data_IF_543874391737
#
_entry.id   IF_543874391737
#
_cell.length_a   1.000
_cell.length_b   1.000
_cell.length_c   1.000
_cell.angle_alpha   90.00
_cell.angle_beta   90.00
_cell.angle_gamma   90.00
#
_symmetry.space_group_name_H-M   'P 1'
#
loop_
_entity.id
_entity.type
_entity.pdbx_description
1 polymer ?
#
# COMPACT_ATOMS: atom_id res chain seq x y z
N UNK A 1 -25.45 25.00 -66.64
CA UNK A 1 -25.71 23.87 -65.81
C UNK A 1 -24.61 23.66 -64.89
N UNK A 2 -24.10 24.38 -64.05
CA UNK A 2 -22.94 24.38 -63.22
C UNK A 2 -23.41 25.03 -61.88
N UNK A 3 -24.38 24.99 -60.62
CA UNK A 3 -25.05 25.25 -59.58
C UNK A 3 -25.04 24.61 -58.71
N UNK A 4 -25.01 22.88 -58.60
CA UNK A 4 -25.67 21.89 -57.75
C UNK A 4 -24.44 20.86 -56.88
N UNK A 5 -23.18 21.24 -57.76
CA UNK A 5 -21.99 20.37 -56.70
C UNK A 5 -21.69 20.85 -55.94
N UNK A 6 -21.77 22.14 -55.28
CA UNK A 6 -21.18 22.92 -53.92
C UNK A 6 -22.01 22.77 -52.81
N UNK A 7 -23.63 22.85 -52.82
CA UNK A 7 -24.39 22.87 -51.85
C UNK A 7 -24.30 21.40 -50.93
N UNK A 8 -23.71 20.44 -52.48
CA UNK A 8 -24.21 18.87 -51.50
C UNK A 8 -22.44 18.17 -50.95
N UNK A 9 -21.41 19.70 -51.14
CA UNK A 9 -20.20 18.74 -50.60
C UNK A 9 -19.97 19.62 -48.72
N UNK A 10 -20.51 20.70 -49.12
CA UNK A 10 -20.72 21.62 -47.75
C UNK A 10 -22.41 20.85 -46.33
N UNK A 11 -22.99 20.16 -47.21
CA UNK A 11 -23.89 19.31 -46.52
C UNK A 11 -22.94 17.97 -45.94
N UNK A 12 -22.16 17.44 -46.38
CA UNK A 12 -21.83 15.71 -46.07
C UNK A 12 -20.39 16.41 -45.04
N UNK A 13 -20.11 17.77 -45.32
CA UNK A 13 -18.65 17.74 -44.33
C UNK A 13 -19.64 18.38 -42.83
N UNK A 14 -20.72 19.23 -42.76
CA UNK A 14 -21.44 19.38 -41.60
C UNK A 14 -22.12 18.16 -40.77
N UNK A 15 -22.83 17.10 -41.98
CA UNK A 15 -22.98 15.55 -41.13
C UNK A 15 -21.55 15.08 -40.70
N UNK A 16 -20.90 15.07 -40.72
CA UNK A 16 -19.94 14.42 -40.46
C UNK A 16 -19.15 15.30 -39.05
N UNK A 17 -19.00 16.02 -39.04
CA UNK A 17 -18.67 17.53 -37.75
C UNK A 17 -19.75 16.99 -36.53
N UNK A 18 -21.19 16.76 -36.53
CA UNK A 18 -21.88 16.63 -35.99
C UNK A 18 -22.12 15.05 -34.98
N UNK A 19 -21.69 13.94 -35.98
CA UNK A 19 -21.51 12.71 -35.39
C UNK A 19 -19.92 12.55 -34.59
N UNK A 20 -19.04 13.31 -34.58
CA UNK A 20 -17.96 13.28 -33.31
C UNK A 20 -18.11 13.80 -32.68
N UNK A 21 -19.11 14.76 -32.25
CA UNK A 21 -19.32 15.03 -31.06
C UNK A 21 -19.86 14.80 -29.58
N UNK A 22 -20.76 13.52 -30.01
CA UNK A 22 -21.58 12.55 -29.43
C UNK A 22 -20.50 11.55 -28.48
N UNK A 23 -19.58 11.29 -29.02
CA UNK A 23 -19.24 9.91 -28.40
C UNK A 23 -17.69 9.90 -27.22
N UNK A 24 -17.64 11.57 -27.11
CA UNK A 24 -16.84 11.16 -25.81
C UNK A 24 -18.17 11.26 -24.11
N UNK A 25 -17.84 10.43 -24.08
CA UNK A 25 -18.81 9.71 -22.83
C UNK A 25 -17.38 9.92 -21.93
N UNK A 26 -17.24 10.96 -21.06
CA UNK A 26 -16.39 11.14 -20.17
C UNK A 26 -16.33 9.68 -18.91
N UNK A 27 -16.10 8.36 -19.54
CA UNK A 27 -15.69 7.63 -18.29
C UNK A 27 -14.82 8.15 -17.47
N UNK A 28 -15.54 8.76 -16.55
CA UNK A 28 -14.74 8.98 -14.90
C UNK A 28 -14.22 7.55 -14.78
N UNK A 29 -12.90 7.50 -14.34
CA UNK A 29 -12.68 6.48 -13.49
C UNK A 29 -13.66 6.26 -12.43
N UNK A 30 -14.46 5.08 -12.14
CA UNK A 30 -15.00 5.09 -10.99
C UNK A 30 -13.48 4.99 -9.89
N UNK A 31 -13.28 5.82 -8.98
CA UNK A 31 -12.39 5.67 -7.80
C UNK A 31 -12.54 4.59 -7.36
N UNK A 32 -11.51 3.62 -7.83
CA UNK A 32 -11.39 2.40 -6.84
C UNK A 32 -11.31 3.19 -5.51
N UNK A 33 -11.53 2.55 -4.56
CA UNK A 33 -11.31 3.27 -3.59
C UNK A 33 -10.12 2.33 -3.16
N UNK A 34 -8.75 3.14 -3.15
CA UNK A 34 -7.87 2.66 -2.58
C UNK A 34 -7.49 1.84 -1.52
N UNK A 35 -7.24 0.58 -1.76
CA UNK A 35 -7.28 -0.21 -0.29
C UNK A 35 -6.83 0.00 0.73
N UNK A 36 -5.83 1.73 0.57
CA UNK A 36 -5.09 2.10 1.68
C UNK A 36 -6.30 3.35 2.01
N UNK A 37 -7.39 3.42 1.63
CA UNK A 37 -7.92 4.79 2.33
C UNK A 37 -8.79 3.85 3.16
N UNK A 38 -8.17 3.81 4.85
CA UNK A 38 -8.85 3.62 5.30
C UNK A 38 -10.00 4.41 5.97
N UNK A 39 -11.35 4.49 6.47
CA UNK A 39 -12.19 5.53 7.17
C UNK A 39 -12.13 4.38 8.24
N UNK A 40 -12.20 5.15 9.56
CA UNK A 40 -12.32 4.55 10.66
C UNK A 40 -13.52 5.30 11.61
N UNK A 41 -14.45 4.35 11.73
CA UNK A 41 -15.77 5.08 12.27
C UNK A 41 -15.82 4.42 13.45
N UNK A 42 -15.77 5.77 14.90
CA UNK A 42 -16.22 5.86 15.93
C UNK A 42 -17.39 4.80 16.52
N UNK A 43 -18.01 4.10 16.03
CA UNK A 43 -19.16 3.32 16.21
C UNK A 43 -18.56 2.01 16.09
N UNK A 44 -17.97 1.54 15.44
CA UNK A 44 -17.20 0.69 15.46
C UNK A 44 -17.37 -0.01 16.45
N UNK A 45 -17.62 -1.74 16.40
CA UNK A 45 -17.81 -3.01 17.71
C UNK A 45 -16.19 -2.93 17.95
N UNK A 46 -16.54 -3.16 19.33
CA UNK A 46 -15.60 -3.71 20.25
C UNK A 46 -15.76 -5.87 20.31
N UNK A 47 -15.64 -6.22 19.74
CA UNK A 47 -15.69 -8.05 19.67
C UNK A 47 -14.56 -8.47 20.49
N UNK A 48 -14.97 -9.42 21.77
CA UNK A 48 -14.06 -9.66 22.63
C UNK A 48 -14.45 -11.74 22.88
N UNK A 49 -14.70 -11.66 21.77
CA UNK A 49 -14.86 -13.64 21.41
C UNK A 49 -13.30 -13.72 20.82
N UNK A 50 -12.86 -15.00 21.41
CA UNK A 50 -11.44 -15.37 20.61
C UNK A 50 -11.35 -15.77 19.76
N UNK A 51 -10.60 -15.13 18.55
CA UNK A 51 -10.37 -15.52 17.44
C UNK A 51 -9.09 -15.52 16.52
N UNK A 52 -8.65 -16.41 15.71
CA UNK A 52 -7.85 -16.79 14.76
C UNK A 52 -7.50 -16.06 13.40
N UNK A 53 -7.19 -15.26 13.65
CA UNK A 53 -6.62 -14.61 11.69
C UNK A 53 -5.60 -15.33 11.11
N UNK A 54 -6.03 -16.01 10.05
CA UNK A 54 -5.00 -16.03 9.04
C UNK A 54 -4.94 -15.34 7.31
N UNK A 55 -5.87 -14.67 7.38
CA UNK A 55 -6.12 -14.14 6.24
C UNK A 55 -6.98 -12.90 6.25
N UNK A 56 -6.92 -11.90 5.52
CA UNK A 56 -7.55 -10.42 5.65
C UNK A 56 -6.72 -9.30 5.56
N UNK A 57 -7.54 -8.22 5.82
CA UNK A 57 -6.40 -7.01 6.18
C UNK A 57 -7.25 -6.29 7.84
N UNK A 58 -5.97 -6.17 8.70
CA UNK A 58 -6.01 -6.38 9.75
C UNK A 58 -5.07 -4.97 10.31
N UNK A 59 -5.43 -4.00 11.28
CA UNK A 59 -4.90 -3.01 11.87
C UNK A 59 -5.08 -3.53 13.15
N UNK A 60 -3.26 -2.71 13.55
CA UNK A 60 -3.08 -2.87 14.98
C UNK A 60 -3.06 -1.51 15.49
N UNK A 61 -3.83 -1.03 16.60
CA UNK A 61 -3.81 0.72 16.83
C UNK A 61 -4.35 1.03 18.62
N UNK A 62 -4.10 1.96 19.00
CA UNK A 62 -4.42 2.40 19.93
C UNK A 62 -5.79 2.89 19.82
N UNK A 63 -7.02 2.54 20.74
CA UNK A 63 -8.13 3.27 20.25
C UNK A 63 -8.64 3.44 22.10
N UNK A 64 -9.54 4.56 22.00
CA UNK A 64 -10.16 4.80 23.21
C UNK A 64 -11.81 4.07 23.00
N UNK A 65 -11.76 3.09 24.49
CA UNK A 65 -12.83 2.57 24.84
C UNK A 65 -13.35 2.72 26.07
N UNK A 66 -14.66 3.29 26.51
CA UNK A 66 -15.24 3.99 27.00
C UNK A 66 -14.19 4.86 28.59
N UNK A 67 -13.51 6.11 27.69
CA UNK A 67 -12.65 6.91 28.08
C UNK A 67 -11.15 6.28 28.75
N UNK A 68 -10.43 4.93 28.58
CA UNK A 68 -9.48 4.59 28.48
C UNK A 68 -8.97 3.99 27.15
N UNK A 69 -7.79 4.27 26.75
CA UNK A 69 -7.05 3.56 25.79
C UNK A 69 -6.65 1.73 26.39
N UNK A 70 -6.86 1.25 25.01
CA UNK A 70 -6.64 -0.20 24.84
C UNK A 70 -6.05 -0.28 23.28
N UNK A 71 -5.13 -1.29 23.13
CA UNK A 71 -4.58 -1.98 22.11
C UNK A 71 -5.74 -3.05 21.50
N UNK A 72 -6.14 -2.76 20.43
CA UNK A 72 -6.86 -3.51 19.35
C UNK A 72 -6.20 -4.26 18.31
N UNK A 73 -7.13 -4.95 17.42
CA UNK A 73 -6.70 -5.33 15.76
C UNK A 73 -8.03 -4.80 15.54
N UNK A 74 -7.77 -3.91 14.46
CA UNK A 74 -9.23 -3.17 13.59
C UNK A 74 -8.90 -4.96 12.84
N UNK A 75 -10.07 -5.45 12.83
CA UNK A 75 -10.22 -6.84 11.93
C UNK A 75 -11.60 -6.49 10.99
N UNK A 76 -11.10 -6.20 9.50
CA UNK A 76 -11.93 -5.58 8.54
C UNK A 76 -12.25 -6.58 7.62
N UNK A 77 -11.23 -8.16 7.80
CA UNK A 77 -11.26 -9.22 6.88
C UNK A 77 -13.11 -9.79 6.84
N UNK A 78 -13.88 -9.32 7.13
CA UNK A 78 -15.64 -9.87 7.67
C UNK A 78 -16.01 -8.34 6.74
N UNK A 79 -17.56 -8.87 6.35
CA UNK A 79 -18.39 -7.31 5.37
C UNK A 79 -18.74 -5.74 6.84
N UNK A 80 -18.25 -6.36 8.03
CA UNK A 80 -18.66 -4.94 8.71
C UNK A 80 -16.90 -5.11 9.73
N UNK A 81 -16.15 -3.92 9.35
CA UNK A 81 -14.97 -4.22 10.69
C UNK A 81 -15.11 -3.80 12.50
N UNK A 82 -14.74 -4.60 12.93
CA UNK A 82 -14.68 -4.51 14.19
C UNK A 82 -13.05 -4.47 14.74
N UNK A 83 -13.42 -4.38 16.07
CA UNK A 83 -11.80 -4.07 17.01
C UNK A 83 -12.10 -5.38 18.02
N UNK A 84 -11.26 -6.31 17.80
CA UNK A 84 -10.35 -7.48 18.93
C UNK A 84 -9.38 -7.12 19.80
N UNK A 85 -9.30 -7.01 21.34
CA UNK A 85 -8.24 -7.07 21.84
C UNK A 85 -7.47 -7.65 21.55
N UNK A 86 -6.23 -8.01 22.06
CA UNK A 86 -4.65 -8.69 21.25
C UNK A 86 -4.88 -9.74 22.84
N UNK A 87 -5.03 -10.07 23.78
CA UNK A 87 -5.58 -11.30 24.51
C UNK A 87 -6.50 -12.43 24.12
N UNK A 88 -7.19 -11.79 23.43
CA UNK A 88 -8.27 -12.89 22.61
C UNK A 88 -8.22 -13.50 20.91
N UNK A 89 -6.62 -12.53 20.54
CA UNK A 89 -6.41 -13.05 19.26
C UNK A 89 -5.32 -13.72 19.11
N UNK A 90 -4.87 -14.00 18.33
CA UNK A 90 -3.79 -15.11 17.52
C UNK A 90 -3.65 -15.05 15.90
N UNK A 91 -2.98 -14.30 15.60
CA UNK A 91 -2.06 -14.14 14.31
C UNK A 91 -1.98 -15.54 13.61
N UNK A 92 -2.36 -16.21 12.47
CA UNK A 92 -1.58 -17.33 11.60
C UNK A 92 -0.84 -17.26 10.71
N UNK A 93 0.47 -17.26 10.15
CA UNK A 93 1.07 -17.46 9.58
C UNK A 93 1.57 -18.66 8.67
N UNK A 94 0.63 -18.99 7.77
CA UNK A 94 0.48 -20.01 7.35
C UNK A 94 1.72 -20.44 6.21
N UNK A 95 1.75 -21.36 5.85
CA UNK A 95 2.87 -22.09 4.74
C UNK A 95 2.72 -21.25 3.57
N UNK A 96 1.85 -20.61 3.36
CA UNK A 96 1.25 -19.38 1.93
C UNK A 96 2.33 -18.51 2.49
N UNK A 97 2.56 -18.25 3.38
CA UNK A 97 3.62 -16.67 3.11
C UNK A 97 5.05 -17.15 3.46
N UNK A 98 5.30 -18.65 3.24
CA UNK A 98 6.68 -18.89 3.32
C UNK A 98 7.65 -18.20 1.87
N UNK A 99 8.48 -17.23 2.26
CA UNK A 99 9.20 -16.71 0.89
C UNK A 99 10.90 -17.09 1.23
N UNK A 100 11.46 -17.33 -0.07
CA UNK A 100 12.72 -17.52 0.44
C UNK A 100 13.46 -16.17 0.39
N UNK A 101 13.88 -16.10 1.34
CA UNK A 101 15.01 -14.59 1.62
C UNK A 101 15.65 -14.25 0.33
N UNK A 102 15.46 -13.31 -0.42
CA UNK A 102 16.29 -12.67 -1.10
C UNK A 102 18.18 -12.79 -1.38
N UNK A 103 18.98 -13.09 -2.03
CA UNK A 103 20.44 -13.10 -1.94
C UNK A 103 20.73 -11.57 -1.89
N UNK A 104 20.24 -10.89 -1.98
CA UNK A 104 20.67 -9.34 -2.03
C UNK A 104 21.18 -8.85 -0.34
N UNK A 105 22.32 -8.46 -0.62
CA UNK A 105 23.40 -8.26 0.60
C UNK A 105 22.45 -6.72 1.79
N UNK A 106 21.26 -6.21 0.52
CA UNK A 106 20.23 -5.41 1.98
C UNK A 106 19.77 -6.38 2.39
N UNK A 107 19.17 -7.38 2.12
CA UNK A 107 18.43 -8.23 3.36
C UNK A 107 20.10 -9.13 4.30
N UNK A 108 20.76 -8.53 4.46
CA UNK A 108 21.73 -9.11 5.13
C UNK A 108 21.43 -9.39 6.83
N UNK A 109 20.04 -8.30 7.14
CA UNK A 109 19.72 -8.34 8.48
C UNK A 109 18.95 -9.28 9.06
N UNK A 110 18.63 -10.21 8.03
CA UNK A 110 17.49 -10.93 8.26
C UNK A 110 18.65 -12.30 9.15
N UNK A 111 19.81 -12.52 8.55
CA UNK A 111 20.57 -13.66 8.89
C UNK A 111 20.61 -14.61 8.70
N UNK A 112 20.15 -14.74 7.27
CA UNK A 112 19.72 -15.91 6.67
C UNK A 112 20.77 -16.84 5.86
N UNK A 113 20.93 -18.04 6.01
CA UNK A 113 21.49 -18.67 4.39
C UNK A 113 21.03 -18.74 3.32
N UNK A 114 22.18 -19.41 2.12
CA UNK A 114 21.39 -18.71 0.68
C UNK A 114 20.50 -20.11 0.47
N UNK A 115 19.09 -19.62 0.01
CA UNK A 115 18.12 -20.54 0.06
C UNK A 115 17.47 -20.69 0.85
N UNK A 116 17.62 -20.41 2.17
CA UNK A 116 16.60 -20.23 3.63
C UNK A 116 15.24 -19.47 2.92
N UNK A 117 14.53 -19.65 3.61
CA UNK A 117 12.87 -19.14 3.25
C UNK A 117 12.77 -19.00 4.77
N UNK A 118 11.68 -17.97 4.79
CA UNK A 118 11.34 -17.38 6.19
C UNK A 118 9.70 -17.74 6.11
N UNK A 119 8.99 -17.34 6.83
CA UNK A 119 7.67 -17.18 6.60
C UNK A 119 7.37 -15.46 7.12
N UNK A 120 6.31 -14.97 6.01
CA UNK A 120 6.30 -13.56 6.01
C UNK A 120 4.55 -13.12 5.66
N UNK A 121 4.41 -12.51 6.87
CA UNK A 121 3.37 -11.04 6.58
C UNK A 121 3.89 -10.30 5.81
N UNK A 122 3.36 -10.47 4.00
CA UNK A 122 3.95 -9.24 3.05
C UNK A 122 3.11 -7.88 3.50
N UNK A 123 4.43 -6.82 3.69
CA UNK A 123 3.89 -4.96 3.10
C UNK A 123 2.51 -5.01 2.08
N UNK A 124 2.47 -5.90 0.90
CA UNK A 124 1.64 -5.99 -0.07
C UNK A 124 0.61 -6.92 -0.01
N UNK A 125 -0.30 -6.59 0.18
CA UNK A 125 -1.58 -7.57 0.44
C UNK A 125 -1.17 -8.81 -0.74
N UNK A 126 -1.27 -10.00 0.27
CA UNK A 126 -1.40 -11.85 -0.44
C UNK A 126 -2.89 -12.00 0.30
N UNK A 127 -3.64 -12.47 -0.19
CA UNK A 127 -4.91 -12.52 0.34
C UNK A 127 -5.07 -13.85 0.85
N UNK A 128 -4.06 -14.78 0.73
CA UNK A 128 -3.61 -15.96 1.66
C UNK A 128 -2.93 -16.07 2.89
N UNK A 129 -2.67 -14.78 2.91
CA UNK A 129 -2.05 -14.46 4.21
C UNK A 129 -2.41 -13.28 5.05
N UNK A 130 -2.68 -13.31 6.42
CA UNK A 130 -2.87 -12.03 6.84
C UNK A 130 -2.36 -11.11 6.64
N UNK A 131 -3.20 -9.56 6.10
CA UNK A 131 -2.00 -8.75 6.10
C UNK A 131 -2.69 -7.23 7.16
N UNK A 132 -0.97 -7.41 7.77
CA UNK A 132 -1.63 -7.16 9.00
C UNK A 132 -0.26 -5.60 8.77
N UNK A 133 -1.35 -4.71 9.04
CA UNK A 133 -0.64 -3.18 9.26
C UNK A 133 -0.79 -2.23 11.10
N UNK A 134 -0.81 -1.12 10.63
CA UNK A 134 -1.15 -0.04 12.01
C UNK A 134 -1.48 0.99 11.48
N UNK A 135 -2.49 1.61 12.53
CA UNK A 135 -3.15 2.50 12.18
C UNK A 135 -3.03 3.55 13.26
N UNK A 136 -3.25 4.88 13.51
CA UNK A 136 -3.66 5.85 14.39
C UNK A 136 -5.16 6.86 14.10
N UNK A 137 -5.93 6.21 13.43
CA UNK A 137 -7.04 6.20 12.58
C UNK A 137 -8.48 6.97 13.46
N UNK A 138 -8.27 6.20 14.99
CA UNK A 138 -9.50 6.00 15.82
C UNK A 138 -9.94 7.64 16.10
N UNK A 139 -11.40 8.01 15.53
CA UNK A 139 -11.59 9.62 16.07
C UNK A 139 -11.51 10.09 17.54
N UNK A 140 -11.38 9.38 18.25
CA UNK A 140 -11.44 9.45 20.03
C UNK A 140 -10.27 9.39 20.52
N UNK A 141 -9.13 8.30 19.25
CA UNK A 141 -7.76 8.98 19.92
C UNK A 141 -6.68 9.95 19.66
N UNK A 142 -7.38 10.60 18.17
CA UNK A 142 -7.02 11.73 17.31
C UNK A 142 -7.12 12.87 18.33
N UNK A 143 -8.30 13.02 18.97
CA UNK A 143 -9.00 14.01 19.81
C UNK A 143 -7.35 14.16 20.92
N UNK A 144 -6.66 12.95 21.63
CA UNK A 144 -5.83 13.11 22.56
C UNK A 144 -4.33 12.60 22.43
N UNK A 145 -4.22 11.94 21.09
CA UNK A 145 -2.65 11.59 20.88
C UNK A 145 -1.58 12.79 20.51
N UNK A 146 -2.14 13.73 20.57
CA UNK A 146 -1.23 14.99 19.86
C UNK A 146 -0.49 14.57 18.42
N UNK A 147 0.57 15.04 17.92
CA UNK A 147 1.01 14.82 16.61
C UNK A 147 1.39 12.90 16.32
N UNK A 148 1.30 12.13 16.97
CA UNK A 148 1.35 11.08 16.99
C UNK A 148 1.69 10.24 18.76
N UNK A 149 2.21 8.80 17.98
CA UNK A 149 2.25 7.70 19.22
C UNK A 149 4.28 7.08 19.32
N UNK A 150 4.58 6.52 20.09
CA UNK A 150 5.43 5.75 19.62
C UNK A 150 4.88 4.09 20.41
N UNK A 151 5.64 3.47 19.44
CA UNK A 151 4.95 1.96 18.88
C UNK A 151 6.36 1.51 19.41
N UNK A 152 6.04 0.96 20.65
CA UNK A 152 7.53 -0.15 21.40
C UNK A 152 7.65 -1.59 20.92
N UNK A 153 8.24 -2.38 20.30
CA UNK A 153 8.43 -3.51 20.02
C UNK A 153 9.50 -4.28 20.75
N UNK A 154 9.04 -5.29 21.76
CA UNK A 154 10.16 -6.08 22.22
C UNK A 154 9.79 -6.95 23.31
N UNK A 155 10.92 -8.11 23.78
CA UNK A 155 10.49 -9.39 24.69
C UNK A 155 9.89 -10.24 24.17
N UNK A 156 10.23 -11.03 22.59
CA UNK A 156 9.92 -11.93 21.73
C UNK A 156 10.06 -12.96 22.60
N UNK A 157 9.27 -14.19 22.57
CA UNK A 157 8.94 -15.34 22.59
C UNK A 157 8.70 -16.32 21.62
N UNK A 158 9.41 -17.38 21.72
CA UNK A 158 9.46 -17.93 20.12
C UNK A 158 10.65 -18.94 19.71
N UNK A 159 10.27 -19.93 19.22
CA UNK A 159 11.44 -20.75 18.77
C UNK A 159 12.67 -20.23 17.29
N UNK A 160 12.29 -18.79 17.08
CA UNK A 160 13.33 -18.04 16.11
C UNK A 160 13.05 -16.64 16.40
N UNK A 161 14.12 -16.15 15.56
CA UNK A 161 13.94 -14.42 15.21
C UNK A 161 12.23 -14.04 14.32
N UNK A 162 12.27 -12.94 14.79
CA UNK A 162 11.67 -11.88 14.52
C UNK A 162 11.65 -10.60 13.73
N UNK A 163 11.53 -9.50 12.73
CA UNK A 163 11.38 -8.77 12.60
C UNK A 163 10.43 -8.01 11.41
N UNK A 164 10.51 -6.83 11.62
CA UNK A 164 9.45 -6.02 11.16
C UNK A 164 10.00 -4.92 10.29
N UNK A 165 10.09 -4.77 9.09
CA UNK A 165 10.76 -3.95 8.29
C UNK A 165 10.24 -3.05 7.05
N UNK A 166 10.06 -1.98 6.65
CA UNK A 166 9.75 -1.60 4.82
C UNK A 166 10.63 -1.78 4.02
N UNK A 167 9.82 -1.86 2.88
CA UNK A 167 10.63 -2.20 2.05
C UNK A 167 10.04 -0.58 1.01
N UNK A 168 11.18 0.17 0.70
CA UNK A 168 10.75 1.56 -0.02
C UNK A 168 11.10 1.37 -1.82
N UNK A 169 9.89 0.95 -2.76
CA UNK A 169 9.76 0.66 -3.85
C UNK A 169 10.65 -0.56 -4.08
N UNK A 170 10.97 -0.55 -5.49
CA UNK A 170 11.52 -2.23 -6.20
C UNK A 170 12.76 -1.63 -5.61
N UNK A 171 13.88 -1.01 -5.56
CA UNK A 171 15.36 -0.71 -5.73
C UNK A 171 15.79 -0.16 -4.43
N UNK A 172 14.99 0.32 -3.03
CA UNK A 172 15.66 1.08 -1.78
C UNK A 172 16.32 -0.42 -0.95
N UNK A 173 16.82 -0.29 -0.08
CA UNK A 173 17.14 -1.32 0.97
C UNK A 173 15.92 -0.89 1.87
N UNK A 174 15.55 -2.21 2.23
CA UNK A 174 14.87 -2.26 3.45
C UNK A 174 15.21 -1.23 4.79
N UNK A 175 13.88 -0.64 5.32
CA UNK A 175 14.07 0.10 6.66
C UNK A 175 13.94 -1.04 7.70
N UNK A 176 14.76 -0.68 8.76
CA UNK A 176 14.93 -2.31 9.80
C UNK A 176 13.90 -1.34 10.52
N UNK A 177 12.67 -1.94 11.21
CA UNK A 177 11.82 -1.35 12.52
C UNK A 177 12.12 -2.18 13.51
N UNK A 178 11.70 -3.61 13.93
CA UNK A 178 12.56 -4.26 14.70
C UNK A 178 13.36 -5.37 14.20
N UNK A 179 14.33 -5.43 14.95
CA UNK A 179 15.18 -7.12 14.89
C UNK A 179 15.29 -7.67 16.27
N UNK A 180 14.69 -8.66 16.38
CA UNK A 180 14.40 -9.17 17.98
C UNK A 180 16.21 -10.12 18.15
N UNK A 181 16.97 -10.02 17.41
CA UNK A 181 18.20 -10.59 16.68
C UNK A 181 19.62 -9.53 17.65
N UNK A 182 19.15 -8.27 17.10
CA UNK A 182 20.04 -7.17 18.03
C UNK A 182 19.40 -5.94 18.95
N UNK A 183 18.30 -6.18 19.35
CA UNK A 183 17.59 -5.09 19.87
C UNK A 183 16.67 -5.56 20.89
N UNK A 184 16.44 -5.80 22.42
CA UNK A 184 15.64 -6.22 23.09
C UNK A 184 14.35 -5.09 22.87
N UNK A 185 14.03 -4.10 22.64
CA UNK A 185 13.29 -3.24 22.28
C UNK A 185 13.90 -2.14 21.09
N UNK A 186 11.95 -1.85 20.38
CA UNK A 186 12.88 -0.81 19.11
C UNK A 186 11.34 0.29 19.39
N UNK A 187 12.01 1.31 19.54
CA UNK A 187 10.65 2.38 19.07
C UNK A 187 10.35 2.93 17.72
N UNK A 188 9.33 3.06 17.48
CA UNK A 188 8.63 3.43 16.27
C UNK A 188 8.08 4.66 16.24
N UNK A 189 7.84 5.63 15.75
CA UNK A 189 6.99 6.38 15.75
C UNK A 189 5.57 6.27 14.19
N UNK A 190 4.72 6.44 15.09
CA UNK A 190 3.54 6.34 13.82
C UNK A 190 3.35 7.96 14.46
N UNK A 191 2.85 8.66 13.04
CA UNK A 191 2.20 9.98 13.16
C UNK A 191 0.43 9.77 13.33
N UNK A 192 -0.25 10.84 13.63
CA UNK A 192 -1.43 10.60 14.02
C UNK A 192 -2.38 10.80 12.78
N UNK A 193 -3.33 10.22 12.79
CA UNK A 193 -4.15 9.84 11.40
C UNK A 193 -3.31 8.96 10.36
N UNK A 194 -2.36 7.42 10.40
CA UNK A 194 -1.68 7.21 9.45
C UNK A 194 -2.47 5.95 9.47
N UNK A 195 -1.80 5.16 8.70
CA UNK A 195 -2.30 3.64 7.96
C UNK A 195 -0.76 3.09 7.13
N UNK A 196 -0.09 2.10 7.66
CA UNK A 196 0.92 2.09 7.28
C UNK A 196 1.07 0.04 7.19
N UNK A 197 1.40 -0.26 6.44
CA UNK A 197 1.57 -1.93 6.62
C UNK A 197 3.10 -2.41 6.06
N UNK A 198 3.39 -2.95 7.13
CA UNK A 198 5.11 -3.64 6.92
C UNK A 198 5.56 -5.10 6.70
N UNK A 199 6.60 -5.60 6.50
CA UNK A 199 6.89 -7.13 5.73
C UNK A 199 6.87 -7.49 7.77
N UNK A 200 6.31 -8.56 7.79
CA UNK A 200 6.87 -9.12 9.63
C UNK A 200 7.79 -10.45 8.67
N UNK A 201 8.75 -10.98 8.98
CA UNK A 201 9.52 -11.78 8.91
C UNK A 201 9.65 -12.97 10.21
N UNK A 202 9.97 -14.18 9.98
CA UNK A 202 9.61 -15.14 10.64
C UNK A 202 10.63 -16.11 10.70
N UNK A 203 11.60 -16.73 11.40
CA UNK A 203 12.70 -18.06 10.84
C UNK A 203 12.44 -18.84 10.97
N UNK A 204 11.96 -19.12 12.07
CA UNK A 204 10.86 -20.45 12.41
C UNK A 204 9.52 -20.88 12.55
N UNK A 205 9.37 -21.79 12.13
CA UNK A 205 7.74 -22.28 12.81
C UNK A 205 7.65 -22.43 14.01
N UNK A 206 6.28 -22.28 14.35
CA UNK A 206 6.13 -22.48 16.13
C UNK A 206 5.04 -21.21 16.48
N UNK A 207 5.39 -21.18 17.81
CA UNK A 207 4.56 -20.23 18.58
C UNK A 207 5.27 -19.05 18.74
N UNK A 208 4.80 -17.94 18.73
CA UNK A 208 5.61 -16.84 19.26
C UNK A 208 4.44 -15.84 20.18
N UNK A 209 5.25 -15.07 21.22
CA UNK A 209 4.85 -13.60 21.68
C UNK A 209 5.39 -12.75 21.72
N UNK A 210 5.22 -11.49 21.35
CA UNK A 210 5.74 -10.14 21.01
C UNK A 210 5.03 -9.56 22.12
N UNK A 211 5.72 -8.73 23.09
CA UNK A 211 5.33 -7.85 24.05
C UNK A 211 5.24 -6.26 22.91
N UNK A 212 4.29 -5.35 23.11
CA UNK A 212 4.17 -4.14 22.09
C UNK A 212 3.10 -3.43 23.77
N UNK A 213 3.83 -1.85 23.63
CA UNK A 213 3.81 -0.71 23.89
C UNK A 213 3.47 0.33 23.28
N UNK A 214 2.28 1.39 23.60
CA UNK A 214 2.17 2.22 23.00
C UNK A 214 1.86 3.18 23.87
N UNK A 215 2.22 4.67 23.21
CA UNK A 215 2.86 5.56 24.28
C UNK A 215 2.18 7.25 23.45
N UNK A 216 1.40 8.01 23.62
CA UNK A 216 0.86 9.36 23.25
C UNK A 216 0.50 10.42 24.32
N UNK A 217 0.33 11.14 23.37
CA UNK A 217 -0.52 12.42 24.26
C UNK A 217 0.93 13.39 24.58
N UNK A 218 0.39 13.93 25.78
CA UNK A 218 1.74 14.91 25.98
C UNK A 218 2.74 14.32 26.70
N UNK A 219 3.91 14.70 26.53
CA UNK A 219 5.23 14.38 26.00
C UNK A 219 6.07 14.13 27.97
N UNK A 220 5.57 14.82 28.57
CA UNK A 220 5.78 14.92 30.02
C UNK A 220 5.17 13.89 30.77
N UNK A 221 4.11 13.43 30.76
CA UNK A 221 3.11 12.40 31.08
C UNK A 221 2.31 11.79 30.15
N UNK A 222 3.11 10.74 29.31
CA UNK A 222 2.18 10.35 28.05
C UNK A 222 1.03 9.30 28.76
N UNK A 223 0.20 8.68 27.96
CA UNK A 223 -0.62 7.94 28.19
C UNK A 223 -0.01 6.42 27.60
N UNK A 224 0.18 5.62 28.03
CA UNK A 224 0.71 4.47 27.75
C UNK A 224 0.27 3.36 27.93
N UNK A 225 -0.18 2.20 27.44
CA UNK A 225 -0.82 0.75 27.10
C UNK A 225 0.07 0.03 26.78
N UNK A 226 0.44 -1.35 27.31
CA UNK A 226 1.04 -2.59 27.13
C UNK A 226 0.46 -3.73 26.79
N UNK A 227 0.71 -4.67 25.55
CA UNK A 227 0.07 -5.87 25.43
C UNK A 227 0.89 -6.44 24.72
N UNK A 228 0.25 -7.64 24.56
CA UNK A 228 1.08 -8.90 23.38
C UNK A 228 0.57 -9.28 22.35
N UNK A 229 1.09 -9.18 21.57
CA UNK A 229 1.14 -9.94 19.98
C UNK A 229 1.29 -11.60 20.08
N UNK A 230 0.56 -12.11 19.69
CA UNK A 230 0.65 -13.73 19.72
C UNK A 230 0.26 -14.18 18.05
N UNK A 231 1.53 -15.45 17.24
CA UNK A 231 1.68 -15.53 16.44
C UNK A 231 1.64 -17.10 16.95
N UNK A 232 0.84 -17.86 15.51
CA UNK A 232 1.20 -18.63 14.68
C UNK A 232 1.88 -19.45 13.93
N UNK A 233 3.27 -19.36 13.42
CA UNK A 233 3.92 -19.64 12.36
C UNK A 233 4.50 -20.85 11.38
N UNK A 234 3.70 -21.10 10.58
CA UNK A 234 3.45 -22.54 9.91
C UNK A 234 1.88 -23.02 10.33
N UNK A 235 2.04 -23.70 8.96
CA UNK A 235 0.74 -24.80 9.43
C UNK A 235 0.46 -25.24 10.41
N UNK A 236 1.84 -26.57 11.05
CA UNK A 236 1.88 -27.09 12.17
C UNK A 236 1.48 -26.71 13.62
N UNK A 237 1.80 -25.02 13.51
CA UNK A 237 1.84 -24.51 15.00
C UNK A 237 0.53 -24.69 15.32
N UNK A 238 0.83 -24.81 16.83
CA UNK A 238 -0.81 -24.43 17.80
C UNK A 238 -1.16 -23.53 18.49
N UNK A 239 -2.13 -22.97 18.21
CA UNK A 239 -2.91 -21.76 19.01
C UNK A 239 -2.62 -21.48 20.45
N UNK A 240 -3.19 -22.72 20.62
CA UNK A 240 -2.87 -23.00 22.52
C UNK A 240 -1.81 -22.76 22.79
N UNK A 241 -0.72 -23.28 22.32
CA UNK A 241 1.18 -22.44 22.68
C UNK A 241 1.62 -21.19 22.85
N UNK A 242 0.71 -20.24 21.48
CA UNK A 242 0.82 -19.27 21.23
C UNK A 242 0.07 -18.39 22.81
N UNK A 243 -1.12 -18.95 22.93
CA UNK A 243 -1.60 -18.39 23.92
C UNK A 243 -1.20 -18.43 25.39
N UNK A 244 -0.74 -19.53 25.69
CA UNK A 244 0.66 -19.77 26.69
C UNK A 244 1.49 -19.24 27.18
N UNK A 245 1.95 -17.91 25.90
CA UNK A 245 3.13 -17.56 26.06
C UNK A 245 2.97 -16.03 26.71
N UNK A 246 3.51 -15.69 27.52
CA UNK A 246 3.44 -14.48 28.45
C UNK A 246 5.23 -13.86 28.84
N UNK A 247 5.14 -12.98 27.79
CA UNK A 247 6.47 -12.25 27.39
C UNK A 247 6.62 -11.52 28.87
N UNK A 248 7.30 -10.47 29.20
CA UNK A 248 7.39 -9.82 30.05
C UNK A 248 7.04 -8.51 29.47
N UNK A 249 5.95 -7.97 30.02
CA UNK A 249 5.21 -6.59 29.27
C UNK A 249 6.37 -5.69 29.51
N UNK A 250 6.28 -4.60 28.32
CA UNK A 250 6.88 -3.10 28.24
C UNK A 250 5.95 -2.08 29.08
N UNK A 251 7.67 -1.61 29.86
CA UNK A 251 6.77 -0.06 30.68
C UNK A 251 7.70 1.01 30.02
N UNK A 252 6.38 1.69 30.09
CA UNK A 252 7.16 3.47 29.77
C UNK A 252 8.31 3.66 30.23
N UNK A 253 9.49 3.75 29.43
CA UNK A 253 10.44 4.24 30.14
C UNK A 253 10.42 5.56 30.59
N UNK A 254 10.53 6.16 32.39
CA UNK A 254 10.94 7.56 32.83
C UNK A 254 12.45 7.98 32.46
N UNK A 255 13.51 7.37 31.70
CA UNK A 255 14.77 7.41 31.57
C UNK A 255 14.75 8.74 30.11
N UNK A 256 15.13 9.75 30.61
CA UNK A 256 15.30 10.45 29.87
C UNK A 256 16.65 10.31 28.91
N UNK A 257 16.98 8.80 28.13
CA UNK A 257 17.74 8.00 27.22
C UNK A 257 17.95 9.04 26.39
N UNK A 258 19.29 9.47 25.88
CA UNK A 258 19.63 9.53 24.92
C UNK A 258 19.63 8.90 23.67
N UNK A 259 18.17 9.12 22.84
CA UNK A 259 18.19 8.32 21.89
C UNK A 259 18.90 8.49 20.51
N UNK A 260 20.16 8.16 20.53
CA UNK A 260 20.66 7.91 19.87
C UNK A 260 20.15 7.40 18.13
N UNK A 261 19.03 6.43 18.07
CA UNK A 261 17.92 6.00 16.94
C UNK A 261 17.25 7.39 16.74
N UNK A 262 17.63 8.14 15.53
CA UNK A 262 16.66 8.48 14.91
C UNK A 262 15.21 8.17 15.11
N UNK A 263 14.12 8.83 15.66
CA UNK A 263 12.86 8.37 15.35
C UNK A 263 12.69 8.06 13.82
N UNK A 264 12.13 7.00 13.86
CA UNK A 264 11.98 6.31 12.20
C UNK A 264 10.52 7.03 11.56
N UNK A 265 10.49 8.04 11.00
CA UNK A 265 9.14 8.72 10.82
C UNK A 265 8.84 7.52 9.47
N UNK A 266 7.52 6.91 10.13
CA UNK A 266 6.98 6.06 8.36
C UNK A 266 5.58 6.69 8.37
N UNK A 267 6.05 7.59 6.78
CA UNK A 267 4.92 8.47 6.60
C UNK A 267 4.27 7.12 5.51
N UNK A 268 2.81 7.28 5.09
CA UNK A 268 2.43 6.45 4.34
C UNK A 268 2.32 7.32 2.28
N UNK A 269 3.39 6.54 1.75
CA UNK A 269 3.23 6.86 0.74
C UNK A 269 2.19 7.01 -0.16
N UNK A 270 1.60 8.03 -0.14
CA UNK A 270 0.38 8.40 -1.31
C UNK A 270 0.62 8.06 -2.65
N UNK A 271 -0.07 7.16 -3.21
CA UNK A 271 0.51 6.70 -4.61
C UNK A 271 0.06 7.53 -5.81
N UNK A 272 0.14 8.78 -5.64
CA UNK A 272 0.05 10.23 -6.67
C UNK A 272 1.47 10.57 -7.70
N UNK A 273 2.51 9.69 -7.37
CA UNK A 273 3.63 9.93 -8.38
C UNK A 273 3.52 8.86 -9.33
N UNK A 274 2.97 7.64 -9.16
CA UNK A 274 2.65 6.77 -10.29
C UNK A 274 2.17 7.57 -11.33
N UNK A 275 0.90 8.16 -11.16
CA UNK A 275 -0.26 8.09 -11.94
C UNK A 275 0.19 9.64 -12.70
N UNK A 276 0.92 10.38 -12.30
CA UNK A 276 2.34 11.56 -12.97
C UNK A 276 3.01 10.85 -14.38
N UNK A 277 3.59 10.08 -13.94
CA UNK A 277 4.74 9.56 -14.93
C UNK A 277 3.73 8.54 -16.12
N UNK A 278 2.74 7.97 -15.71
CA UNK A 278 1.88 7.53 -16.58
C UNK A 278 1.31 8.49 -17.28
N UNK A 279 0.72 9.38 -16.77
CA UNK A 279 -0.15 10.51 -17.20
C UNK A 279 0.97 11.07 -18.51
N UNK A 280 2.08 11.40 -18.19
CA UNK A 280 3.20 12.40 -19.46
C UNK A 280 3.79 11.04 -20.17
N UNK A 281 3.57 10.47 -20.01
CA UNK A 281 3.65 8.99 -21.50
C UNK A 281 2.85 8.72 -21.97
N UNK A 282 1.57 8.93 -21.76
CA UNK A 282 0.77 8.99 -22.35
C UNK A 282 0.70 10.38 -22.96
N UNK A 283 0.93 11.22 -22.37
CA UNK A 283 0.97 12.53 -22.63
C UNK A 283 1.43 12.61 -24.13
N UNK A 284 2.91 11.75 -24.05
CA UNK A 284 4.10 12.14 -25.21
C UNK A 284 4.08 10.81 -26.38
N UNK A 285 3.09 9.81 -25.81
CA UNK A 285 2.76 8.68 -26.94
C UNK A 285 1.99 9.34 -27.83
N UNK A 286 1.01 10.11 -27.48
CA UNK A 286 -0.42 10.67 -28.08
C UNK A 286 0.44 11.88 -29.08
N UNK A 287 1.15 12.81 -28.45
CA UNK A 287 1.77 13.78 -29.44
C UNK A 287 2.98 13.35 -30.66
N UNK A 288 3.24 12.34 -30.41
CA UNK A 288 3.95 11.26 -31.33
C UNK A 288 3.13 10.53 -31.97
N UNK A 289 2.22 10.28 -31.90
CA UNK A 289 0.99 9.04 -32.78
C UNK A 289 0.83 10.57 -33.46
N UNK A 290 0.11 11.74 -33.38
CA UNK A 290 -0.51 13.28 -33.83
C UNK A 290 0.46 13.84 -34.92
N UNK A 291 2.36 13.56 -34.70
CA UNK A 291 3.42 13.86 -35.53
C UNK A 291 3.41 12.99 -36.38
N UNK A 292 3.38 12.01 -36.20
CA UNK A 292 3.70 10.69 -37.23
C UNK A 292 2.20 10.81 -38.42
N UNK A 293 0.70 10.84 -37.94
CA UNK A 293 -0.28 11.65 -38.69
C UNK A 293 -0.27 12.74 -39.62
N UNK A 294 -0.17 13.34 -38.89
CA UNK A 294 0.56 14.87 -39.63
C UNK A 294 1.41 14.82 -40.68
N UNK A 295 2.34 14.40 -40.49
CA UNK A 295 3.32 13.80 -41.11
C UNK A 295 2.79 12.64 -42.68
N UNK A 296 2.31 11.80 -42.46
CA UNK A 296 1.57 11.27 -43.46
C UNK A 296 1.08 11.59 -44.01
N UNK A 297 -0.40 12.71 -43.71
CA UNK A 297 -0.91 13.55 -44.42
C UNK A 297 -0.67 14.77 -45.10
N UNK A 298 0.45 14.70 -44.66
CA UNK A 298 1.24 15.82 -45.93
C UNK A 298 1.87 15.49 -46.65
N UNK A 299 2.60 13.93 -46.56
CA UNK A 299 3.20 13.25 -47.80
C UNK A 299 1.98 12.65 -48.76
N UNK A 300 1.34 11.98 -48.10
CA UNK A 300 -0.16 12.10 -49.27
C UNK A 300 -0.52 13.31 -49.82
N UNK A 301 -1.11 14.21 -49.42
CA UNK A 301 -1.38 15.46 -50.27
C UNK A 301 -0.21 15.90 -51.32
N UNK A 302 0.98 15.84 -50.93
CA UNK A 302 2.11 16.29 -51.82
C UNK A 302 2.17 15.28 -53.14
N UNK A 303 1.77 13.70 -52.50
CA UNK A 303 1.79 12.72 -53.79
C UNK A 303 0.82 13.09 -54.39
N UNK A 304 0.00 13.48 -54.03
CA UNK A 304 -1.82 13.83 -55.17
C UNK A 304 -1.67 14.88 -55.69
N UNK A 305 -0.81 15.80 -55.35
CA UNK A 305 -0.48 17.32 -56.32
C UNK A 305 0.49 16.61 -57.32
N UNK A 306 1.39 15.96 -56.86
CA UNK A 306 2.79 15.61 -58.32
C UNK A 306 1.52 14.78 -59.20
N UNK A 307 0.68 14.08 -58.73
CA UNK A 307 -0.37 13.21 -59.28
C UNK A 307 -1.09 14.44 -60.60
N UNK A 308 -1.37 15.26 -59.94
CA UNK A 308 -2.32 16.04 -60.83
C UNK A 308 -1.30 16.89 -61.91
N UNK A 309 -0.26 17.37 -61.43
CA UNK A 309 0.32 18.10 -62.00
C UNK A 309 0.38 17.14 -63.33
N UNK A 310 0.94 16.04 -63.15
CA UNK A 310 1.44 14.79 -64.23
C UNK A 310 0.31 14.58 -65.21
N UNK A 311 -0.81 14.36 -64.72
CA UNK A 311 -2.12 14.36 -65.09
C UNK A 311 -2.16 15.66 -66.41
N UNK A 312 -2.11 17.04 -65.77
CA UNK A 312 -2.38 18.01 -66.15
C UNK A 312 -1.39 18.23 -67.34
N UNK A 313 0.30 17.76 -67.40
CA UNK A 313 1.16 17.60 -68.18
C UNK A 313 0.74 16.80 -69.95
N UNK A 314 0.14 15.70 -69.26
CA UNK A 314 0.09 14.78 -70.03
C UNK A 314 -1.48 15.23 -71.31
N UNK A 315 -2.11 15.64 -70.55
CA UNK A 315 -3.74 16.35 -71.75
C UNK A 315 -3.32 17.61 -71.81
N UNK A 316 -2.10 18.75 -71.78
CA UNK A 316 -1.68 19.79 -72.26
C UNK A 316 -0.71 19.66 -73.76
N UNK A 317 -0.43 18.42 -73.50
CA UNK A 317 0.39 17.98 -74.86
C UNK A 317 -0.17 17.73 -76.03
N UNK A 318 -1.62 17.29 -76.18
CA UNK A 318 -2.54 17.07 -76.93
C UNK A 318 -3.50 17.97 -77.89
N UNK A 319 -3.16 19.05 -77.42
CA UNK A 319 -3.85 20.11 -78.00
C UNK A 319 -3.14 21.21 -78.84
N UNK A 320 -1.83 20.75 -79.34
CA UNK A 320 -0.92 20.97 -80.20
C UNK A 320 -0.52 20.25 -81.56
N UNK A 321 -1.65 19.87 -82.12
CA UNK A 321 -1.24 19.02 -83.39
C UNK A 321 -2.89 19.56 -84.24
#
# INVERSE_FOLDING_TARGET
MKRNGAKNLARVISALFVSIAVSASVVLPAAADDPLTQHVDSSEQVVREEATIERGHVDLGPKIVDSKPEILARDDSGETPIWRPLDTLVFRVSDSGRLQVPSDPSYAFLHAHEGESYWVIPQTQNPKVVWLGWNTQDPELIKVMGSGATMTLGNLQGPGQAWLFLQDGAFGAPTVLYDSSTSSQSDIWVEANTHVHANWAFSAPGAYALSVLWCFGDKETPQCVADTLRFVVGDEAKVEEARALAPSALAASTKEGTHTAKPQVVREQGGNSEYLIYGAICLALGVIAFIVVAHRTKKSQKQIEKAREDVSRDFGAESDV
#
